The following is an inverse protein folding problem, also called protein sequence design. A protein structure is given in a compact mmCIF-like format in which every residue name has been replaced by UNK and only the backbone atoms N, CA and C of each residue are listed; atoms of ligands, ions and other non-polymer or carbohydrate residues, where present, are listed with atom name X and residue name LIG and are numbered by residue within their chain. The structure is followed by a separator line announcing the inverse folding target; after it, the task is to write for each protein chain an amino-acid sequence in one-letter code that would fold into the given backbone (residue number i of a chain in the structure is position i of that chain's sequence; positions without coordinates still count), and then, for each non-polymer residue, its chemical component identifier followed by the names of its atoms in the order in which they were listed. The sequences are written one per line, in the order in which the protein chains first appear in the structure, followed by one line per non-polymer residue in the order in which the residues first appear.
data_IF_885619079188
#
_entry.id   IF_885619079188
#
_cell.length_a   1.000
_cell.length_b   1.000
_cell.length_c   1.000
_cell.angle_alpha   90.00
_cell.angle_beta   90.00
_cell.angle_gamma   90.00
#
_symmetry.space_group_name_H-M   'P 1'
#
loop_
_entity.id
_entity.type
_entity.pdbx_description
1 polymer ?
#
# COMPACT_ATOMS: atom_id res chain seq x y z
N UNK A 1 -4.48 -12.02 11.97
CA UNK A 1 -4.37 -10.67 12.01
C UNK A 1 -3.46 -9.77 11.51
N UNK A 2 -4.30 -8.90 11.25
CA UNK A 2 -3.96 -7.92 9.89
C UNK A 2 -3.61 -6.36 10.46
N UNK A 3 -2.28 -6.43 10.66
CA UNK A 3 -1.69 -4.97 11.21
C UNK A 3 -1.72 -3.93 9.70
N UNK A 4 -2.27 -2.94 10.15
CA UNK A 4 -2.16 -1.54 9.19
C UNK A 4 -1.66 -0.55 9.93
N UNK A 5 -0.26 0.32 9.20
CA UNK A 5 0.32 0.85 10.21
C UNK A 5 -0.01 2.12 8.72
N UNK A 6 -0.56 3.37 9.40
CA UNK A 6 -1.21 4.55 8.54
C UNK A 6 -0.59 6.04 9.13
N UNK A 7 0.07 6.53 7.59
CA UNK A 7 0.81 7.82 8.32
C UNK A 7 0.10 8.71 7.35
N UNK A 8 -0.73 9.87 7.73
CA UNK A 8 -1.45 10.84 6.68
C UNK A 8 -0.90 11.90 6.92
N UNK A 9 -0.58 12.86 6.48
CA UNK A 9 0.04 14.11 6.15
C UNK A 9 -0.98 15.11 7.02
N UNK A 10 -0.77 15.57 7.92
CA UNK A 10 -1.89 16.43 8.65
C UNK A 10 -2.49 17.06 8.19
N UNK A 11 -1.99 17.82 7.25
CA UNK A 11 -3.60 18.89 6.13
C UNK A 11 -4.25 18.15 5.37
N UNK A 12 -4.23 16.41 5.57
CA UNK A 12 -5.60 16.09 4.98
C UNK A 12 -6.60 15.30 5.53
N UNK A 13 -7.99 15.29 4.92
CA UNK A 13 -9.00 15.06 5.98
C UNK A 13 -9.18 13.37 5.74
N UNK A 14 -8.56 12.79 5.62
CA UNK A 14 -8.24 11.22 5.13
C UNK A 14 -8.72 10.41 6.58
N UNK A 15 -10.04 9.92 6.87
CA UNK A 15 -10.25 8.75 7.83
C UNK A 15 -9.60 7.94 7.93
N UNK A 16 -8.82 7.69 9.15
CA UNK A 16 -7.07 6.50 9.68
C UNK A 16 -8.45 5.60 9.74
N UNK A 17 -9.67 5.65 10.44
CA UNK A 17 -10.32 4.30 11.05
C UNK A 17 -10.81 3.88 9.86
N UNK A 18 -11.12 5.07 8.99
CA UNK A 18 -11.89 4.11 7.63
C UNK A 18 -10.90 3.49 6.53
N UNK A 19 -9.69 4.05 6.68
CA UNK A 19 -8.98 3.22 5.59
C UNK A 19 -8.50 1.58 6.76
N UNK A 20 -8.35 1.95 7.67
CA UNK A 20 -7.60 0.82 8.29
C UNK A 20 -8.87 -0.57 8.54
N UNK A 21 -10.31 0.29 8.38
CA UNK A 21 -11.14 -0.98 8.26
C UNK A 21 -11.32 -0.98 7.19
N UNK A 22 -10.95 -0.81 6.02
CA UNK A 22 -10.85 -1.14 5.15
C UNK A 22 -10.22 -1.97 4.28
N UNK A 23 -8.51 -1.47 4.81
CA UNK A 23 -7.75 -2.45 4.79
C UNK A 23 -7.67 -3.95 4.83
N UNK A 24 -8.02 -4.08 6.17
CA UNK A 24 -8.38 -5.00 7.10
C UNK A 24 -9.15 -5.54 6.60
N UNK A 25 -10.23 -5.74 6.09
CA UNK A 25 -11.32 -6.11 5.59
C UNK A 25 -11.09 -6.61 4.14
N UNK A 26 -10.56 -5.83 3.16
CA UNK A 26 -10.26 -5.84 2.05
C UNK A 26 -9.04 -7.39 2.19
N UNK A 27 -8.05 -7.56 3.04
CA UNK A 27 -6.76 -8.53 2.87
C UNK A 27 -7.43 -9.77 3.68
N UNK A 28 -8.69 -9.14 4.50
CA UNK A 28 -8.86 -10.70 5.08
C UNK A 28 -9.42 -11.37 4.46
N UNK A 29 -10.22 -11.41 3.20
CA UNK A 29 -10.74 -11.78 2.16
C UNK A 29 -10.07 -12.48 1.40
N UNK A 30 -8.60 -12.31 1.43
CA UNK A 30 -7.52 -12.80 0.27
C UNK A 30 -6.18 -13.62 0.86
N UNK A 31 -5.94 -12.93 2.59
CA UNK A 31 -4.81 -13.84 3.23
C UNK A 31 -5.16 -14.06 4.59
N UNK A 32 -4.24 -14.71 5.06
CA UNK A 32 -4.78 -15.94 6.50
C UNK A 32 -3.30 -15.40 7.10
N UNK A 33 -3.76 -15.34 8.48
CA UNK A 33 -2.20 -15.66 9.42
C UNK A 33 -2.03 -14.08 9.69
N UNK A 34 -1.12 -13.66 10.09
CA UNK A 34 -0.33 -12.61 10.36
C UNK A 34 0.44 -11.85 9.51
N UNK A 35 -0.36 -10.43 8.88
CA UNK A 35 0.12 -9.87 7.73
C UNK A 35 -0.01 -8.11 8.37
N UNK A 36 1.32 -7.63 7.77
CA UNK A 36 1.29 -6.21 7.95
C UNK A 36 1.56 -5.63 7.19
N UNK A 37 0.98 -4.60 6.93
CA UNK A 37 1.06 -3.32 5.42
C UNK A 37 1.11 -1.91 5.99
N UNK A 38 1.84 -0.97 5.24
CA UNK A 38 1.93 0.47 5.87
C UNK A 38 0.76 1.04 4.77
N UNK A 39 0.11 1.90 4.75
CA UNK A 39 -0.56 2.53 3.54
C UNK A 39 -0.24 4.42 4.66
N UNK A 40 0.06 5.05 3.32
CA UNK A 40 0.80 6.55 3.40
C UNK A 40 0.11 7.11 2.42
N UNK A 41 -1.05 8.64 3.05
CA UNK A 41 -1.22 9.55 2.45
C UNK A 41 -0.68 10.80 2.47
N UNK A 42 0.11 11.24 1.37
CA UNK A 42 1.13 12.38 1.40
C UNK A 42 0.17 12.79 -0.35
N UNK A 43 0.86 14.13 0.33
CA UNK A 43 0.51 15.31 -1.17
C UNK A 43 1.69 15.38 -2.57
N UNK A 44 1.36 15.76 -3.02
CA UNK A 44 2.12 15.66 -4.49
C UNK A 44 3.32 16.03 -4.70
N UNK A 45 3.66 17.41 -3.62
CA UNK A 45 5.22 17.24 -3.38
C UNK A 45 6.44 15.62 -2.90
N UNK A 46 5.42 15.04 -2.02
CA UNK A 46 6.29 14.07 -1.10
C UNK A 46 5.86 12.85 -2.36
N UNK A 47 4.90 12.94 -2.74
CA UNK A 47 5.02 11.82 -4.08
C UNK A 47 5.54 11.90 -5.31
N UNK A 48 5.92 13.11 -5.93
CA UNK A 48 6.86 13.23 -6.48
C UNK A 48 8.29 12.76 -6.35
N UNK A 49 8.56 13.10 -5.00
CA UNK A 49 9.66 12.92 -4.21
C UNK A 49 10.22 11.55 -4.20
N UNK A 50 9.04 10.78 -3.97
CA UNK A 50 9.09 9.28 -4.09
C UNK A 50 9.51 8.74 -5.29
N UNK A 51 8.28 9.14 -6.46
CA UNK A 51 8.37 8.29 -7.67
C UNK A 51 10.04 8.97 -8.68
N UNK A 52 10.37 9.76 -8.37
CA UNK A 52 11.67 10.21 -8.55
C UNK A 52 12.99 9.42 -7.63
N UNK A 53 12.82 9.01 -6.94
CA UNK A 53 13.82 8.70 -6.31
C UNK A 53 13.64 6.78 -6.38
N UNK A 54 12.43 6.46 -6.47
CA UNK A 54 12.35 4.62 -6.72
C UNK A 54 12.05 4.46 -8.04
N UNK A 55 11.44 5.45 -9.08
CA UNK A 55 11.02 5.13 -10.19
C UNK A 55 12.21 5.66 -11.21
N UNK A 56 12.35 6.97 -10.63
CA UNK A 56 13.52 8.02 -11.77
C UNK A 56 13.05 8.57 -12.64
N UNK A 57 11.29 8.94 -12.56
CA UNK A 57 9.81 9.72 -12.80
C UNK A 57 10.34 10.59 -12.18
N UNK A 58 10.66 12.06 -12.94
CA UNK A 58 10.09 13.32 -11.97
C UNK A 58 9.16 13.97 -12.43
N UNK A 59 7.63 13.09 -11.99
CA UNK A 59 6.72 13.80 -11.86
C UNK A 59 6.06 13.41 -10.43
N UNK A 60 4.58 13.57 -10.49
CA UNK A 60 3.45 12.95 -9.15
C UNK A 60 2.73 11.91 -9.78
N UNK A 61 2.23 10.98 -9.21
CA UNK A 61 1.31 9.62 -9.76
C UNK A 61 0.26 10.00 -8.47
N UNK A 62 -1.09 9.67 -8.53
CA UNK A 62 -1.74 8.93 -8.13
C UNK A 62 -1.28 7.46 -6.87
N UNK A 63 -0.62 6.67 -7.23
CA UNK A 63 -0.60 5.66 -6.20
C UNK A 63 1.19 4.95 -6.20
N UNK A 64 1.70 4.54 -5.35
CA UNK A 64 2.69 3.93 -5.49
C UNK A 64 2.89 2.46 -4.08
N UNK A 65 3.24 1.54 -4.69
CA UNK A 65 3.63 0.31 -3.83
C UNK A 65 4.83 0.16 -4.26
N UNK A 66 5.17 -0.56 -3.21
CA UNK A 66 6.96 -1.20 -2.92
C UNK A 66 6.82 -2.39 -2.22
N UNK A 67 6.73 -3.59 -2.61
CA UNK A 67 7.15 -4.68 -2.06
C UNK A 67 8.07 -4.91 -1.15
N UNK A 68 7.95 -5.54 0.07
CA UNK A 68 9.51 -5.97 0.58
C UNK A 68 9.85 -7.22 -0.02
N UNK A 69 9.34 -7.87 -0.14
CA UNK A 69 9.52 -9.53 -0.74
C UNK A 69 10.06 -8.95 -2.63
N UNK A 70 10.40 -7.61 -2.94
CA UNK A 70 10.43 -7.72 -4.18
C UNK A 70 11.69 -8.18 -4.77
N UNK A 71 11.40 -8.99 -5.62
CA UNK A 71 12.85 -9.90 -6.13
C UNK A 71 14.24 -9.13 -6.48
N UNK A 72 14.04 -8.07 -6.50
CA UNK A 72 15.58 -6.84 -7.15
C UNK A 72 15.56 -6.68 -6.03
N UNK A 73 15.06 -6.73 -4.74
CA UNK A 73 15.86 -5.96 -3.40
C UNK A 73 16.34 -6.75 -2.75
N UNK A 74 15.58 -7.94 -1.96
CA UNK A 74 15.13 -8.81 -1.18
C UNK A 74 15.63 -9.94 -1.91
N UNK A 75 16.13 -10.28 -2.74
CA UNK A 75 16.50 -11.47 -3.31
C UNK A 75 17.03 -12.44 -2.68
N UNK A 76 18.13 -12.13 -2.00
CA UNK A 76 18.70 -12.64 -0.75
C UNK A 76 17.79 -12.57 -0.03
N UNK A 77 17.59 -11.85 0.83
CA UNK A 77 16.77 -12.21 2.13
C UNK A 77 15.63 -12.80 2.18
N UNK A 78 14.68 -13.07 1.03
CA UNK A 78 13.72 -13.98 0.37
C UNK A 78 14.11 -15.17 1.02
N UNK A 79 15.47 -15.38 0.11
CA UNK A 79 15.80 -16.63 -0.21
C UNK A 79 15.90 -17.22 1.42
N UNK A 80 16.76 -16.44 1.95
CA UNK A 80 17.49 -17.04 3.27
C UNK A 80 15.85 -16.84 4.02
N UNK A 81 14.86 -16.49 3.35
CA UNK A 81 14.01 -16.60 4.29
C UNK A 81 13.17 -17.59 4.10
N UNK A 82 14.07 -18.48 3.12
CA UNK A 82 13.98 -19.57 3.27
C UNK A 82 12.71 -19.85 4.40
N UNK A 83 13.27 -18.95 4.95
CA UNK A 83 12.50 -18.76 6.76
C UNK A 83 11.04 -19.65 6.20
N UNK A 84 10.47 -18.80 5.06
CA UNK A 84 9.29 -18.93 4.93
C UNK A 84 8.96 -20.55 5.23
N UNK A 85 9.02 -21.46 4.94
CA UNK A 85 8.99 -22.80 5.40
C UNK A 85 8.56 -23.00 6.82
N UNK A 86 8.98 -22.45 7.65
CA UNK A 86 8.62 -22.68 8.96
C UNK A 86 7.27 -21.85 9.06
N UNK A 87 6.73 -22.53 8.99
CA UNK A 87 5.04 -21.54 9.33
C UNK A 87 4.96 -21.88 10.74
N UNK A 88 5.36 -22.70 11.57
CA UNK A 88 4.72 -23.21 12.66
C UNK A 88 5.44 -22.32 13.45
N UNK A 89 6.33 -20.93 12.94
CA UNK A 89 7.04 -20.39 14.09
C UNK A 89 5.52 -18.90 14.38
N UNK A 90 5.93 -19.23 15.78
CA UNK A 90 4.72 -18.21 16.05
C UNK A 90 4.68 -16.56 15.79
N UNK A 91 5.73 -16.41 15.54
CA UNK A 91 6.06 -14.97 15.42
C UNK A 91 6.58 -15.00 13.97
N UNK A 92 6.13 -15.72 13.13
CA UNK A 92 6.14 -15.40 11.75
C UNK A 92 5.73 -14.32 10.89
N UNK A 93 5.39 -12.81 10.69
CA UNK A 93 4.74 -12.23 10.21
C UNK A 93 4.61 -12.32 8.28
N UNK A 94 3.97 -11.90 7.45
CA UNK A 94 4.35 -11.74 6.11
C UNK A 94 3.77 -10.13 6.13
N UNK A 95 4.94 -9.33 5.57
CA UNK A 95 4.90 -7.89 5.31
C UNK A 95 5.15 -7.81 4.43
N UNK A 96 3.93 -7.22 3.87
CA UNK A 96 3.16 -6.97 1.97
C UNK A 96 4.25 -5.86 1.82
N UNK A 97 4.55 -4.48 2.54
CA UNK A 97 5.05 -3.91 1.97
C UNK A 97 4.27 -2.44 2.15
N UNK A 98 4.34 -1.40 1.19
CA UNK A 98 3.72 -0.35 1.46
C UNK A 98 3.36 0.36 0.15
N UNK A 99 1.71 1.10 0.90
CA UNK A 99 1.12 1.93 -0.24
C UNK A 99 1.12 3.26 0.04
N UNK A 100 1.39 4.02 -1.31
CA UNK A 100 1.42 5.70 -0.88
C UNK A 100 0.18 6.06 -1.82
N UNK A 101 -0.26 6.45 -1.44
CA UNK A 101 -1.59 7.28 -1.99
C UNK A 101 -1.25 9.16 -2.34
N UNK A 102 -1.55 9.74 -3.26
CA UNK A 102 -1.31 11.12 -3.51
C UNK A 102 -2.41 11.86 -3.19
N UNK A 103 -3.27 12.38 -2.37
CA UNK A 103 -4.54 12.72 -1.99
C UNK A 103 -4.88 13.83 -3.04
N UNK A 104 -4.28 14.78 -3.41
CA UNK A 104 -4.46 15.41 -4.35
C UNK A 104 -4.96 15.47 -5.73
N UNK A 105 -4.34 13.97 -6.26
CA UNK A 105 -4.57 13.24 -7.05
C UNK A 105 -5.90 12.55 -7.37
N UNK A 106 -6.24 12.01 -5.58
CA UNK A 106 -7.06 10.96 -5.56
C UNK A 106 -8.81 12.45 -5.42
N UNK A 107 -8.38 13.67 -5.10
CA UNK A 107 -9.61 14.36 -5.52
C UNK A 107 -9.58 15.01 -6.29
N UNK A 108 -8.56 14.99 -7.66
CA UNK A 108 -9.04 15.23 -9.12
C UNK A 108 -9.38 14.29 -9.42
N UNK A 109 -9.40 13.17 -9.24
CA UNK A 109 -9.59 11.79 -10.18
C UNK A 109 -11.20 11.66 -9.24
N UNK A 110 -11.09 12.04 -8.30
CA UNK A 110 -12.99 11.31 -7.85
C UNK A 110 -13.84 12.56 -8.09
N UNK A 111 -13.70 13.72 -8.85
CA UNK A 111 -14.15 14.81 -9.51
C UNK A 111 -14.34 14.45 -10.74
N UNK A 112 -13.46 13.80 -11.47
CA UNK A 112 -13.66 13.39 -12.44
C UNK A 112 -14.26 12.11 -12.60
N UNK A 113 -14.48 11.43 -11.85
CA UNK A 113 -15.34 10.10 -12.26
C UNK A 113 -16.46 10.27 -11.03
N UNK A 114 -16.89 11.81 -11.00
CA UNK A 114 -18.05 11.92 -9.91
C UNK A 114 -18.44 10.52 -8.72
N UNK A 115 -17.07 10.48 -7.94
CA UNK A 115 -17.16 9.90 -6.69
C UNK A 115 -16.67 10.57 -5.46
N UNK A 116 -16.74 10.08 -4.46
CA UNK A 116 -16.35 10.96 -2.87
C UNK A 116 -14.75 10.21 -3.29
N UNK A 117 -14.43 11.18 -2.61
CA UNK A 117 -13.14 11.39 -2.29
C UNK A 117 -12.57 10.20 -1.66
N UNK A 118 -13.14 9.83 -0.49
CA UNK A 118 -13.10 8.38 0.14
C UNK A 118 -13.12 7.16 -0.61
N UNK A 119 -14.06 7.24 -1.40
CA UNK A 119 -13.99 6.22 -2.37
C UNK A 119 -13.01 5.75 -3.45
N UNK A 120 -11.83 7.13 -3.84
CA UNK A 120 -11.60 6.99 -4.79
C UNK A 120 -9.85 6.50 -4.32
N UNK A 121 -10.17 7.08 -2.46
CA UNK A 121 -9.06 6.29 -1.90
C UNK A 121 -8.62 5.17 -1.60
N UNK A 122 -10.13 4.44 -1.23
CA UNK A 122 -10.27 3.19 -1.13
C UNK A 122 -9.88 2.60 -2.35
N UNK A 123 -10.28 2.88 -3.78
CA UNK A 123 -9.68 2.68 -5.09
C UNK A 123 -8.32 2.18 -4.46
N UNK A 124 -7.72 3.64 -4.70
CA UNK A 124 -6.18 3.11 -4.96
C UNK A 124 -5.41 2.65 -3.76
N UNK A 125 -6.17 2.63 -3.09
CA UNK A 125 -5.27 1.63 -1.92
C UNK A 125 -5.24 0.16 -2.47
N UNK A 126 -6.66 -0.43 -2.98
CA UNK A 126 -7.28 -1.46 -3.31
C UNK A 126 -6.03 -2.25 -4.27
N UNK A 127 -6.09 -1.08 -5.62
CA UNK A 127 -4.88 -1.12 -6.49
C UNK A 127 -3.36 -1.75 -5.91
N UNK A 128 -3.04 -1.06 -4.83
CA UNK A 128 -1.87 -0.76 -4.55
C UNK A 128 -1.44 -2.37 -3.79
N UNK A 129 -2.55 -2.18 -3.04
CA UNK A 129 -2.61 -3.65 -2.32
C UNK A 129 -2.34 -4.88 -3.34
N UNK A 130 -3.20 -4.77 -4.31
CA UNK A 130 -3.25 -6.29 -5.27
C UNK A 130 -2.07 -5.86 -6.10
N UNK A 131 -1.04 -5.19 -6.24
CA UNK A 131 0.21 -4.95 -6.85
C UNK A 131 1.48 -5.63 -5.67
N UNK A 132 1.33 -5.65 -4.52
CA UNK A 132 1.78 -6.03 -3.50
C UNK A 132 1.46 -7.67 -3.07
N UNK A 133 0.68 -8.11 -3.78
CA UNK A 133 -0.05 -9.65 -3.34
C UNK A 133 0.41 -9.92 -4.78
N UNK A 134 1.07 -9.68 -5.82
CA UNK A 134 1.33 -10.10 -6.82
C UNK A 134 -0.31 -10.18 -7.95
N UNK A 135 -1.31 -9.47 -7.84
CA UNK A 135 -2.42 -9.67 -8.47
C UNK A 135 -2.39 -8.68 -9.67
N UNK A 136 -1.97 -9.05 -11.06
CA UNK A 136 -2.15 -8.10 -11.98
C UNK A 136 -3.09 -7.76 -12.57
N UNK A 137 -4.25 -6.65 -12.93
CA UNK A 137 -5.56 -6.92 -13.81
C UNK A 137 -4.51 -6.28 -14.86
N UNK A 138 -4.92 -6.63 -16.34
CA UNK A 138 -4.44 -6.55 -17.56
C UNK A 138 -5.90 -5.23 -18.42
#
# INVERSE_FOLDING_TARGET
MITVLIHIESRFPADRSKIRDFVQSYLSQKLTGEVEVGVSIVGDRKMKQLNSHYREINDTTDVLSFALDDPKVSSKSAVQSGFSPDKSAPDQVLRLGDVIVSYPQAVLEAAEENKLVDEQVEFLIAHGLNHLMGIHHD
#
